data_IF_002366613234
#
_entry.id   IF_002366613234
#
_cell.length_a   1.000
_cell.length_b   1.000
_cell.length_c   1.000
_cell.angle_alpha   90.00
_cell.angle_beta   90.00
_cell.angle_gamma   90.00
#
_symmetry.space_group_name_H-M   'P 1'
#
loop_
_entity.id
_entity.type
_entity.pdbx_description
1 polymer ?
#
# COMPACT_ATOMS: atom_id res chain seq x y z
N UNK A 1 -14.11 -6.23 -8.40
CA UNK A 1 -14.11 -7.10 -9.24
C UNK A 1 -12.19 -7.62 -8.60
N UNK A 2 -11.88 -6.89 -8.17
CA UNK A 2 -10.10 -7.43 -7.72
C UNK A 2 -10.26 -8.47 -6.12
N UNK A 3 -11.69 -7.73 -5.52
CA UNK A 3 -11.97 -8.83 -4.56
C UNK A 3 -12.34 -10.24 -5.08
N UNK A 4 -13.44 -9.99 -5.89
CA UNK A 4 -13.75 -11.52 -6.39
C UNK A 4 -12.79 -12.16 -6.73
N UNK A 5 -12.02 -11.24 -7.42
CA UNK A 5 -10.56 -12.36 -8.51
C UNK A 5 -9.93 -12.90 -7.39
N UNK A 6 -9.54 -12.35 -6.57
CA UNK A 6 -8.80 -12.74 -5.07
C UNK A 6 -9.53 -13.72 -4.51
N UNK A 7 -10.89 -14.15 -4.41
CA UNK A 7 -11.57 -15.02 -3.91
C UNK A 7 -11.58 -16.35 -4.36
N UNK A 8 -11.61 -15.59 -6.22
CA UNK A 8 -11.38 -17.16 -7.18
C UNK A 8 -10.07 -17.67 -7.14
N UNK A 9 -8.84 -17.15 -6.52
CA UNK A 9 -8.20 -17.59 -6.59
C UNK A 9 -7.61 -17.96 -5.38
N UNK A 10 -7.52 -17.71 -4.18
CA UNK A 10 -7.00 -18.14 -2.96
C UNK A 10 -8.51 -18.16 -1.97
N UNK A 11 -9.70 -18.66 -2.44
CA UNK A 11 -10.90 -18.91 -1.72
C UNK A 11 -10.57 -20.50 -1.04
N UNK A 12 -11.01 -20.49 -0.17
CA UNK A 12 -10.80 -22.20 0.80
C UNK A 12 -10.97 -23.36 -0.12
N UNK A 13 -11.82 -23.63 -1.19
CA UNK A 13 -11.83 -24.91 -2.03
C UNK A 13 -11.20 -24.32 -3.09
N UNK A 14 -10.19 -23.28 -3.40
CA UNK A 14 -9.84 -23.35 -4.76
C UNK A 14 -8.36 -23.68 -4.87
N UNK A 15 -7.52 -24.23 -5.59
CA UNK A 15 -6.48 -25.05 -5.60
C UNK A 15 -5.31 -23.93 -5.09
N UNK A 16 -5.00 -22.82 -5.30
CA UNK A 16 -3.95 -21.88 -4.34
C UNK A 16 -4.76 -22.17 -2.94
N UNK A 17 -5.43 -21.74 -2.91
CA UNK A 17 -6.42 -21.83 -1.15
C UNK A 17 -6.00 -23.14 -0.49
N UNK A 18 -6.01 -24.58 -1.79
CA UNK A 18 -5.90 -25.48 -0.87
C UNK A 18 -4.44 -25.57 -0.78
N UNK A 19 -3.72 -25.15 -1.41
CA UNK A 19 -2.47 -25.55 -1.31
C UNK A 19 -1.78 -24.79 -0.70
N UNK A 20 -2.09 -23.22 -0.02
CA UNK A 20 -1.31 -22.48 1.23
C UNK A 20 -1.97 -23.01 2.82
N UNK A 21 -3.05 -23.84 1.82
CA UNK A 21 -3.98 -24.38 3.42
C UNK A 21 -2.84 -25.88 3.93
N UNK A 22 -2.69 -26.59 2.43
CA UNK A 22 -2.07 -27.86 3.06
C UNK A 22 -0.54 -27.89 3.45
N UNK A 23 0.57 -26.76 2.87
CA UNK A 23 1.72 -26.87 3.01
C UNK A 23 1.86 -25.73 4.50
N UNK A 24 1.02 -25.13 4.38
CA UNK A 24 1.44 -23.76 5.18
C UNK A 24 0.53 -23.63 6.83
N UNK A 25 -0.52 -24.61 6.87
CA UNK A 25 -2.00 -24.51 7.92
C UNK A 25 -2.50 -22.95 7.96
N UNK A 26 -2.22 -22.14 6.60
CA UNK A 26 -2.85 -20.97 6.82
C UNK A 26 -4.02 -20.84 5.70
N UNK A 27 -5.12 -20.51 6.48
CA UNK A 27 -6.24 -20.06 5.49
C UNK A 27 -6.01 -18.46 5.36
N UNK A 28 -5.72 -18.18 3.65
CA UNK A 28 -6.12 -17.13 2.94
C UNK A 28 -6.90 -16.56 2.96
N UNK A 29 -8.33 -16.68 3.38
CA UNK A 29 -9.19 -16.29 3.49
C UNK A 29 -10.05 -16.02 4.53
N UNK A 30 -10.80 -14.89 4.76
CA UNK A 30 -11.28 -14.69 6.47
C UNK A 30 -10.41 -14.68 7.37
N UNK A 31 -9.29 -14.04 7.72
CA UNK A 31 -8.28 -13.86 8.05
C UNK A 31 -8.09 -12.33 8.35
N UNK A 32 -6.71 -11.76 9.05
CA UNK A 32 -6.44 -10.39 8.88
C UNK A 32 -5.78 -10.26 8.36
N UNK A 33 -4.74 -11.29 7.77
CA UNK A 33 -3.61 -11.32 6.46
C UNK A 33 -4.42 -10.82 5.05
N UNK A 34 -5.39 -11.58 5.19
CA UNK A 34 -6.11 -11.32 4.04
C UNK A 34 -6.35 -10.06 3.15
N UNK A 35 -6.39 -9.06 4.88
CA UNK A 35 -6.70 -7.42 4.67
C UNK A 35 -5.95 -6.66 4.19
N UNK A 36 -4.53 -7.33 4.53
CA UNK A 36 -3.20 -6.85 4.26
C UNK A 36 -2.96 -6.50 2.66
N UNK A 37 -3.07 -8.45 2.72
CA UNK A 37 -2.88 -8.62 0.86
C UNK A 37 -4.04 -7.92 -0.14
N UNK A 38 -5.17 -7.70 0.11
CA UNK A 38 -5.65 -7.19 -0.57
C UNK A 38 -5.45 -5.72 -0.54
N UNK A 39 -5.51 -5.11 0.37
CA UNK A 39 -4.91 -3.66 -0.31
C UNK A 39 -3.63 -3.67 -0.36
N UNK A 40 -2.37 -4.44 -0.43
CA UNK A 40 -1.20 -4.16 -1.21
C UNK A 40 -1.26 -4.20 -2.45
N UNK A 41 -2.31 -5.45 -3.09
CA UNK A 41 -3.16 -5.84 -4.32
C UNK A 41 -3.47 -4.92 -5.27
N UNK A 42 -4.19 -3.87 -4.35
CA UNK A 42 -4.82 -2.84 -5.05
C UNK A 42 -4.08 -1.22 -4.56
N UNK A 43 -2.88 -1.38 -3.46
CA UNK A 43 -1.93 -0.24 -4.09
C UNK A 43 -1.24 -0.40 -4.94
N UNK A 44 -0.34 -1.73 -5.01
CA UNK A 44 0.68 -1.83 -5.89
C UNK A 44 0.61 -1.36 -7.28
N UNK A 45 -0.46 -1.09 -8.03
CA UNK A 45 -0.15 -0.75 -9.94
C UNK A 45 -0.13 0.77 -9.54
N UNK A 46 -0.44 1.58 -8.50
CA UNK A 46 0.01 2.86 -8.06
C UNK A 46 1.41 3.46 -7.88
N UNK A 47 2.03 2.34 -6.42
CA UNK A 47 2.76 2.28 -6.19
C UNK A 47 3.96 2.07 -7.24
N UNK A 48 3.71 1.37 -8.04
CA UNK A 48 4.50 0.74 -9.40
C UNK A 48 4.66 1.92 -10.23
N UNK A 49 3.55 2.43 -10.92
CA UNK A 49 3.22 3.17 -11.92
C UNK A 49 4.10 4.44 -11.27
N UNK A 50 3.77 5.06 -10.14
CA UNK A 50 4.58 6.38 -9.65
C UNK A 50 6.38 6.44 -9.40
N UNK A 51 6.75 5.07 -8.95
CA UNK A 51 8.11 4.85 -8.85
C UNK A 51 8.85 4.64 -9.62
N UNK A 52 8.11 3.59 -10.91
CA UNK A 52 8.94 3.71 -12.58
C UNK A 52 8.56 5.24 -13.32
N UNK A 53 7.76 5.77 -12.90
CA UNK A 53 7.87 7.80 -13.47
C UNK A 53 8.84 8.09 -13.22
N UNK A 54 9.39 7.74 -11.88
CA UNK A 54 10.25 8.65 -10.99
C UNK A 54 11.79 8.08 -11.30
N UNK A 55 11.91 6.73 -11.90
CA UNK A 55 13.34 6.59 -12.44
C UNK A 55 13.20 6.72 -13.77
N UNK A 56 12.02 6.54 -14.67
CA UNK A 56 11.71 7.32 -16.22
C UNK A 56 12.91 8.53 -15.99
N UNK A 57 12.12 9.49 -15.16
CA UNK A 57 12.52 10.95 -15.41
C UNK A 57 13.82 11.12 -14.75
N UNK A 58 14.89 10.10 -14.35
CA UNK A 58 16.27 9.75 -13.90
C UNK A 58 17.30 10.59 -15.24
N UNK A 59 17.93 11.39 -14.56
CA UNK A 59 18.96 11.83 -16.15
C UNK A 59 19.98 11.04 -16.02
N UNK A 60 20.01 9.93 -17.04
CA UNK A 60 21.13 9.07 -17.23
C UNK A 60 22.12 9.67 -17.57
N UNK A 61 23.23 11.05 -17.43
CA UNK A 61 24.04 11.85 -17.72
C UNK A 61 24.89 11.18 -16.18
N UNK A 62 23.95 11.69 -15.26
CA UNK A 62 24.83 11.20 -14.06
C UNK A 62 25.06 9.79 -13.68
N UNK A 63 24.62 8.85 -14.62
CA UNK A 63 24.88 7.47 -14.04
C UNK A 63 26.09 7.38 -15.03
N UNK A 64 26.34 7.61 -16.26
CA UNK A 64 27.13 7.61 -17.26
C UNK A 64 28.29 8.62 -16.73
N UNK A 65 28.57 9.65 -16.01
CA UNK A 65 29.53 10.15 -15.64
C UNK A 65 30.01 9.04 -14.21
N UNK A 66 28.88 8.41 -13.24
CA UNK A 66 29.73 7.79 -12.56
C UNK A 66 30.35 6.61 -12.76
N UNK A 67 29.93 5.75 -13.97
CA UNK A 67 30.71 4.80 -14.80
C UNK A 67 31.99 5.37 -15.68
N UNK A 68 31.91 6.48 -15.86
CA UNK A 68 33.43 6.92 -16.34
C UNK A 68 34.73 6.79 -15.26
N UNK A 69 34.05 7.25 -13.90
CA UNK A 69 34.67 7.02 -12.87
C UNK A 69 34.92 5.74 -11.94
N UNK A 70 34.64 4.23 -12.62
CA UNK A 70 34.70 3.01 -12.43
C UNK A 70 33.49 2.60 -11.53
N UNK A 71 32.63 3.22 -11.49
CA UNK A 71 31.62 3.00 -10.40
C UNK A 71 30.95 1.44 -10.78
N UNK A 72 30.87 0.52 -10.04
CA UNK A 72 29.99 -0.42 -10.10
C UNK A 72 28.40 0.21 -10.27
N UNK A 73 27.60 -0.41 -11.35
CA UNK A 73 26.10 -0.25 -11.58
C UNK A 73 25.15 -0.41 -10.07
N UNK A 74 25.33 -1.17 -9.49
CA UNK A 74 24.93 -1.43 -7.86
C UNK A 74 25.51 -0.48 -7.10
N UNK A 75 26.36 0.18 -7.25
CA UNK A 75 26.53 1.09 -6.35
C UNK A 75 25.76 2.70 -7.15
N UNK A 76 25.95 2.87 -8.24
CA UNK A 76 25.28 3.49 -8.92
C UNK A 76 23.66 3.65 -8.85
N UNK A 77 23.11 2.53 -8.60
CA UNK A 77 21.53 2.71 -8.45
C UNK A 77 21.41 3.19 -7.07
N UNK A 78 22.27 2.49 -5.83
CA UNK A 78 21.92 2.90 -4.45
C UNK A 78 22.68 3.94 -4.14
N UNK A 79 23.58 4.91 -4.67
CA UNK A 79 24.20 5.80 -4.61
C UNK A 79 23.82 7.56 -5.26
N UNK A 80 23.14 7.12 -6.45
CA UNK A 80 22.81 7.62 -7.38
C UNK A 80 21.84 7.81 -7.65
N UNK A 81 21.03 6.73 -8.29
CA UNK A 81 19.68 6.67 -9.04
C UNK A 81 18.77 6.81 -7.39
N UNK A 82 18.94 6.06 -7.13
CA UNK A 82 17.84 5.92 -5.21
C UNK A 82 17.84 7.13 -4.49
N UNK A 83 18.81 8.10 -4.47
CA UNK A 83 18.51 9.34 -3.91
C UNK A 83 18.09 10.24 -4.66
N UNK A 84 17.74 10.25 -5.79
CA UNK A 84 18.00 11.01 -6.67
C UNK A 84 16.19 10.47 -7.08
N UNK A 85 15.18 9.89 -7.14
CA UNK A 85 14.35 9.16 -7.48
C UNK A 85 13.88 9.00 -6.16
N UNK A 86 14.12 8.95 -4.92
CA UNK A 86 13.30 9.29 -3.47
C UNK A 86 11.78 10.20 -3.66
N UNK A 87 12.11 11.04 -3.80
CA UNK A 87 11.00 12.12 -3.79
C UNK A 87 10.02 11.40 -4.39
N UNK A 88 10.00 11.19 -5.73
CA UNK A 88 8.79 9.98 -6.37
C UNK A 88 8.38 9.12 -5.91
N UNK A 89 9.63 8.10 -5.55
CA UNK A 89 9.35 6.89 -4.15
C UNK A 89 8.55 7.17 -3.38
N UNK A 90 8.60 8.23 -2.63
CA UNK A 90 8.23 8.89 -1.22
C UNK A 90 6.49 9.41 -1.59
N UNK A 91 6.11 10.23 -2.66
CA UNK A 91 4.93 10.56 -3.19
C UNK A 91 4.10 9.13 -3.81
N UNK A 92 4.56 8.24 -4.09
CA UNK A 92 4.19 6.91 -4.58
C UNK A 92 3.98 6.15 -3.38
N UNK A 93 4.75 5.97 -2.34
CA UNK A 93 4.01 5.77 -0.97
C UNK A 93 2.97 6.22 -0.52
N UNK A 94 2.76 7.31 -0.47
CA UNK A 94 2.44 8.20 0.33
C UNK A 94 0.61 8.20 -0.46
N UNK A 95 0.70 7.75 -1.77
CA UNK A 95 -0.57 7.53 -2.95
C UNK A 95 -0.88 5.66 -2.20
N UNK A 96 0.24 4.91 -2.64
CA UNK A 96 -0.27 3.93 -2.26
C UNK A 96 -1.16 3.41 -0.93
N UNK A 97 -0.37 4.27 -0.05
CA UNK A 97 -1.12 4.49 2.00
C UNK A 97 -2.51 4.69 1.61
N UNK A 98 -2.70 6.14 0.95
CA UNK A 98 -3.93 6.75 1.07
C UNK A 98 -5.18 5.63 0.34
N UNK A 99 -4.61 5.24 -0.51
CA UNK A 99 -5.35 3.69 -1.83
C UNK A 99 -5.64 2.35 -0.84
N UNK A 100 -4.88 2.14 0.20
CA UNK A 100 -4.97 0.97 1.07
C UNK A 100 -5.79 1.04 2.19
N UNK A 101 -5.74 2.40 2.68
CA UNK A 101 -6.19 2.86 3.98
C UNK A 101 -7.78 2.90 3.54
N UNK A 102 -8.12 3.72 2.50
CA UNK A 102 -9.39 3.18 2.04
C UNK A 102 -10.41 2.04 1.24
N UNK A 103 -9.33 0.85 1.57
CA UNK A 103 -10.03 -0.04 0.34
C UNK A 103 -10.87 -0.84 1.70
N UNK A 104 -12.35 -0.69 0.60
CA UNK A 104 -13.05 -1.41 1.76
C UNK A 104 -13.88 -2.71 0.44
N UNK A 105 -13.53 -2.66 -0.69
CA UNK A 105 -14.22 -3.49 -1.82
C UNK A 105 -13.45 -5.00 -1.38
N UNK A 106 -11.77 -5.04 -1.87
CA UNK A 106 -11.84 -6.57 -2.16
C UNK A 106 -11.37 -6.94 -0.43
N UNK A 107 -11.41 -6.10 0.83
CA UNK A 107 -10.77 -6.61 1.75
C UNK A 107 -12.57 -6.82 2.89
N UNK A 108 -13.65 -6.50 2.20
CA UNK A 108 -14.85 -6.76 2.55
C UNK A 108 -15.54 -8.00 1.69
N UNK A 109 -14.72 -8.67 1.20
CA UNK A 109 -15.09 -9.53 -0.03
C UNK A 109 -13.90 -11.02 0.79
N UNK A 110 -12.56 -10.64 0.60
CA UNK A 110 -11.51 -11.85 1.18
C UNK A 110 -11.17 -11.89 2.53
N UNK A 111 -11.39 -10.90 3.17
CA UNK A 111 -11.10 -11.23 4.67
C UNK A 111 -12.70 -10.77 5.76
N UNK A 112 -14.20 -10.11 5.21
CA UNK A 112 -14.89 -10.14 5.61
C UNK A 112 -14.79 -8.94 6.61
N UNK A 113 -15.89 -8.88 7.83
CA UNK A 113 -15.98 -7.68 8.81
C UNK A 113 -16.11 -8.81 10.24
N UNK A 114 -15.31 -8.97 11.04
CA UNK A 114 -15.15 -9.51 12.19
C UNK A 114 -14.38 -8.83 12.96
N UNK A 115 -15.44 -8.07 14.16
CA UNK A 115 -14.64 -7.11 15.30
C UNK A 115 -13.61 -7.87 16.00
N UNK A 116 -12.57 -6.65 15.79
CA UNK A 116 -11.46 -7.60 16.75
C UNK A 116 -10.24 -8.17 16.15
N UNK A 117 -11.06 -8.78 14.94
CA UNK A 117 -9.78 -9.99 13.71
C UNK A 117 -9.53 -9.30 12.39
N UNK A 118 -10.40 -8.93 11.66
CA UNK A 118 -10.59 -8.79 10.23
C UNK A 118 -11.13 -7.40 9.90
N UNK A 119 -11.48 -6.53 11.12
CA UNK A 119 -12.53 -4.94 11.07
C UNK A 119 -11.22 -4.23 10.40
N UNK A 120 -11.41 -3.51 9.29
CA UNK A 120 -10.40 -2.63 9.18
C UNK A 120 -11.28 -1.30 9.31
N UNK A 121 -10.79 0.22 9.76
CA UNK A 121 -11.14 1.31 9.65
C UNK A 121 -12.87 1.54 8.68
N UNK A 122 -12.47 1.30 7.22
CA UNK A 122 -13.14 1.24 6.01
C UNK A 122 -14.77 0.44 5.95
N UNK A 123 -14.08 -0.86 6.47
CA UNK A 123 -15.62 -1.74 6.84
C UNK A 123 -16.15 -1.61 8.20
N UNK A 124 -15.41 -1.14 8.91
CA UNK A 124 -16.07 -0.56 10.36
C UNK A 124 -16.72 0.61 9.96
N UNK A 125 -16.22 2.03 9.45
CA UNK A 125 -17.56 2.40 9.32
C UNK A 125 -18.79 2.46 8.19
N UNK A 126 -18.39 1.68 7.14
CA UNK A 126 -19.72 0.61 6.47
C UNK A 126 -20.72 0.34 7.01
N UNK A 127 -20.35 -0.08 8.51
CA UNK A 127 -20.79 -1.38 9.19
C UNK A 127 -21.62 -0.79 9.66
N UNK A 128 -21.13 0.25 10.94
CA UNK A 128 -21.85 1.08 11.51
C UNK A 128 -22.66 1.93 10.95
N UNK A 129 -22.55 2.78 9.48
CA UNK A 129 -23.30 3.48 8.60
C UNK A 129 -24.57 2.43 8.38
N UNK A 130 -24.25 1.53 7.94
CA UNK A 130 -25.49 0.00 8.06
C UNK A 130 -26.74 -0.07 8.70
N UNK A 131 -26.13 0.20 10.14
CA UNK A 131 -26.38 -0.57 11.61
C UNK A 131 -27.08 0.74 11.83
N UNK A 132 -27.01 1.56 10.95
CA UNK A 132 -28.14 3.07 11.76
C UNK A 132 -26.79 3.75 12.74
N UNK A 133 -25.73 3.43 13.45
CA UNK A 133 -24.95 3.64 13.99
C UNK A 133 -24.12 5.32 13.31
N UNK A 134 -24.86 6.16 13.45
CA UNK A 134 -24.41 7.58 12.27
C UNK A 134 -22.97 8.21 13.37
N UNK A 135 -22.86 7.43 14.62
CA UNK A 135 -22.43 8.76 15.74
C UNK A 135 -20.96 7.90 15.61
N UNK A 136 -21.22 6.18 15.81
CA UNK A 136 -20.07 5.53 15.63
C UNK A 136 -19.56 5.47 14.28
N UNK A 137 -19.74 5.84 13.24
CA UNK A 137 -19.71 6.03 12.03
C UNK A 137 -18.43 6.85 12.13
N UNK A 138 -19.16 8.30 12.01
CA UNK A 138 -18.43 9.67 12.07
C UNK A 138 -17.26 9.61 13.29
N UNK A 139 -16.84 8.82 14.02
CA UNK A 139 -15.96 8.51 14.64
C UNK A 139 -14.80 8.31 14.22
N UNK A 140 -15.13 7.23 13.50
CA UNK A 140 -14.09 6.55 12.89
C UNK A 140 -14.02 7.32 11.51
N UNK A 141 -14.27 7.78 10.79
CA UNK A 141 -14.32 8.66 9.50
C UNK A 141 -13.14 9.65 10.28
N UNK A 142 -13.39 10.42 11.52
CA UNK A 142 -12.97 11.14 11.87
C UNK A 142 -11.25 10.91 12.45
N UNK A 143 -11.27 9.64 13.15
CA UNK A 143 -10.31 8.57 13.68
C UNK A 143 -9.33 8.72 12.13
N UNK A 144 -9.93 8.03 11.02
CA UNK A 144 -9.47 7.99 9.53
C UNK A 144 -9.13 9.53 8.48
N UNK A 145 -9.66 10.61 8.93
CA UNK A 145 -8.95 11.92 8.41
C UNK A 145 -7.83 12.47 9.52
N UNK A 146 -7.66 12.13 10.67
CA UNK A 146 -6.34 12.08 11.64
C UNK A 146 -5.67 11.63 11.12
N UNK A 147 -5.51 9.97 10.40
CA UNK A 147 -4.65 9.15 10.45
C UNK A 147 -4.11 9.64 8.92
N UNK A 148 -4.60 10.04 7.91
CA UNK A 148 -4.01 10.95 6.97
C UNK A 148 -3.55 11.78 6.63
N UNK A 149 -4.36 12.73 8.03
CA UNK A 149 -3.50 14.45 8.22
C UNK A 149 -2.01 13.83 8.60
N UNK A 150 -2.12 13.78 9.41
CA UNK A 150 -0.69 13.09 9.86
C UNK A 150 0.62 12.26 8.94
N UNK A 151 -0.01 11.37 8.25
CA UNK A 151 0.72 10.56 7.15
C UNK A 151 1.53 11.76 6.05
N UNK A 152 0.10 12.38 5.63
CA UNK A 152 0.34 13.59 5.06
C UNK A 152 1.57 14.28 5.34
N UNK A 153 1.16 14.94 6.78
CA UNK A 153 2.85 15.71 7.10
C UNK A 153 3.63 15.05 7.66
N UNK A 154 4.30 14.01 8.02
CA UNK A 154 4.94 13.91 8.17
C UNK A 154 5.75 13.64 7.24
N UNK A 155 5.18 13.14 5.60
CA UNK A 155 6.06 12.96 4.03
C UNK A 155 6.24 14.35 4.08
N UNK A 156 5.85 15.33 4.12
CA UNK A 156 5.20 16.64 3.59
C UNK A 156 6.64 17.33 4.57
N UNK A 157 7.19 17.40 5.60
CA UNK A 157 8.43 17.19 6.43
C UNK A 157 9.38 16.76 6.11
N UNK A 158 9.02 15.27 5.58
CA UNK A 158 10.74 14.67 5.21
C UNK A 158 10.75 15.29 3.92
N UNK A 159 10.02 15.57 3.03
CA UNK A 159 10.29 16.58 1.61
C UNK A 159 10.99 17.88 1.92
N UNK A 160 10.42 18.62 2.88
CA UNK A 160 10.67 19.89 2.99
C UNK A 160 12.52 19.74 3.88
N UNK A 161 12.47 19.06 4.62
CA UNK A 161 13.97 18.66 5.15
C UNK A 161 15.08 18.01 4.03
N UNK A 162 14.72 17.13 3.18
CA UNK A 162 15.26 17.21 2.25
C UNK A 162 15.90 18.20 1.27
N UNK A 163 14.97 19.09 0.55
CA UNK A 163 15.36 20.39 0.08
C UNK A 163 16.20 21.19 0.74
N UNK A 164 16.16 21.25 2.37
CA UNK A 164 16.89 22.20 2.60
C UNK A 164 18.31 21.99 3.12
N UNK A 165 18.46 20.37 3.30
CA UNK A 165 20.16 19.71 3.15
C UNK A 165 20.95 19.51 2.21
N UNK A 166 20.52 19.88 0.94
CA UNK A 166 21.17 19.33 -0.33
C UNK A 166 21.06 20.67 -1.37
#
# INVERSE_FOLDING_TARGET
VVGYFLLLLFGAKRPLGLFFLEHFGVKLVMNWYSAIFASIVVAFPLMYRTARGAFESFDETLAWSAQTLGQSNTWIFWRVRMPCCRQGILAGTVLAFARALGEYGATSMIAGYTPGRTATIATTVYQLWRTNDELGAMRWVLVDIVISAVVLLAVNLLEKKQKAGG
#
